data_IF_251814940175
#
_entry.id   IF_251814940175
#
_cell.length_a   1.000
_cell.length_b   1.000
_cell.length_c   1.000
_cell.angle_alpha   90.00
_cell.angle_beta   90.00
_cell.angle_gamma   90.00
#
_symmetry.space_group_name_H-M   'P 1'
#
loop_
_entity.id
_entity.type
_entity.pdbx_description
1 polymer ?
#
# COMPACT_ATOMS: atom_id res chain seq x y z
N UNK A 1 -7.33 9.98 5.09
CA UNK A 1 -8.83 9.04 5.84
C UNK A 1 -8.27 7.73 5.37
N UNK A 2 -8.89 7.76 3.93
CA UNK A 2 -9.34 6.63 3.10
C UNK A 2 -8.23 5.38 3.59
N UNK A 3 -6.41 5.53 3.08
CA UNK A 3 -5.94 5.02 3.72
C UNK A 3 -5.58 4.23 4.92
N UNK A 4 -5.99 5.19 6.05
CA UNK A 4 -6.05 4.60 7.70
C UNK A 4 -7.36 3.38 7.62
N UNK A 5 -8.59 4.02 7.14
CA UNK A 5 -9.57 2.99 6.97
C UNK A 5 -9.07 1.63 6.47
N UNK A 6 -8.72 1.40 5.32
CA UNK A 6 -8.13 0.57 4.84
C UNK A 6 -7.50 -0.44 5.78
N UNK A 7 -6.61 0.19 6.15
CA UNK A 7 -5.15 0.13 6.78
C UNK A 7 -5.48 -1.07 8.04
N UNK A 8 -6.98 -0.57 9.08
CA UNK A 8 -7.48 -0.86 9.83
C UNK A 8 -8.36 -1.70 9.05
N UNK A 9 -8.89 -2.41 8.25
CA UNK A 9 -10.10 -3.60 7.77
C UNK A 9 -8.61 -4.48 7.33
N UNK A 10 -7.49 -4.04 6.86
CA UNK A 10 -6.58 -5.02 6.57
C UNK A 10 -6.38 -5.68 7.47
N UNK A 11 -5.92 -5.04 9.25
CA UNK A 11 -5.87 -5.17 10.09
C UNK A 11 -6.77 -6.48 10.81
N UNK A 12 -7.80 -6.13 10.62
CA UNK A 12 -8.87 -7.32 10.93
C UNK A 12 -9.11 -8.29 9.79
N UNK A 13 -8.90 -8.21 8.61
CA UNK A 13 -8.88 -9.13 7.63
C UNK A 13 -7.82 -9.84 7.39
N UNK A 14 -7.63 -10.63 8.32
CA UNK A 14 -5.99 -11.59 8.85
C UNK A 14 -5.70 -12.31 7.33
N UNK A 15 -6.55 -12.53 6.30
CA UNK A 15 -6.63 -13.23 4.75
C UNK A 15 -5.92 -11.76 4.16
N UNK A 16 -6.11 -10.46 3.78
CA UNK A 16 -5.91 -9.53 2.74
C UNK A 16 -4.75 -9.03 3.06
N UNK A 17 -3.52 -8.92 1.98
CA UNK A 17 -2.53 -8.21 2.10
C UNK A 17 -2.71 -6.82 1.63
N UNK A 18 -2.40 -5.43 1.99
CA UNK A 18 -2.20 -4.31 1.40
C UNK A 18 -1.23 -3.74 0.03
N UNK A 19 -1.24 -3.72 -0.82
CA UNK A 19 -0.41 -3.25 -1.49
C UNK A 19 -0.82 -1.44 -2.00
N UNK A 20 0.27 -0.71 -1.94
CA UNK A 20 0.33 0.71 -2.44
C UNK A 20 1.13 0.77 -3.11
N UNK A 21 1.11 1.59 -4.47
CA UNK A 21 2.01 1.76 -5.15
C UNK A 21 1.96 3.46 -5.56
N UNK A 22 2.55 4.15 -5.41
CA UNK A 22 3.20 5.55 -5.28
C UNK A 22 2.87 5.82 -6.92
N UNK A 23 1.89 6.94 -7.39
CA UNK A 23 1.49 8.03 -8.76
C UNK A 23 2.61 8.49 -8.93
N UNK A 24 3.29 8.01 -10.54
CA UNK A 24 4.80 8.85 -11.12
C UNK A 24 4.98 10.13 -10.86
N UNK A 25 5.98 9.93 -10.09
CA UNK A 25 6.72 11.47 -10.05
C UNK A 25 8.03 11.49 -9.58
N UNK A 26 8.96 12.68 -9.66
CA UNK A 26 10.25 12.28 -9.26
C UNK A 26 10.56 11.51 -8.97
N UNK A 27 11.82 10.68 -8.77
CA UNK A 27 12.46 9.48 -8.61
C UNK A 27 12.49 9.84 -6.85
N UNK A 28 13.20 10.50 -6.88
CA UNK A 28 13.98 11.17 -5.46
C UNK A 28 12.98 11.27 -4.52
N UNK A 29 11.59 11.70 -4.78
CA UNK A 29 10.41 11.98 -3.94
C UNK A 29 9.70 10.43 -3.47
N UNK A 30 10.19 9.57 -4.63
CA UNK A 30 9.54 8.26 -4.27
C UNK A 30 10.20 7.58 -3.55
N UNK A 31 11.43 7.54 -3.10
CA UNK A 31 11.81 6.75 -2.27
C UNK A 31 11.75 7.31 -1.07
N UNK A 32 12.14 8.22 -0.42
CA UNK A 32 11.09 9.12 0.82
C UNK A 32 9.61 8.68 1.15
N UNK A 33 9.02 9.18 -0.32
CA UNK A 33 7.11 9.03 0.07
C UNK A 33 7.41 7.36 0.47
N UNK A 34 7.78 6.49 -0.41
CA UNK A 34 7.90 5.42 0.06
C UNK A 34 8.14 4.69 1.54
N UNK A 35 9.25 5.01 2.00
CA UNK A 35 9.95 5.31 3.78
C UNK A 35 8.92 5.93 4.47
N UNK A 36 8.24 7.42 4.21
CA UNK A 36 7.10 7.78 4.90
C UNK A 36 5.77 6.58 5.05
N UNK A 37 5.28 6.29 3.98
CA UNK A 37 4.47 5.31 3.94
C UNK A 37 4.31 4.17 4.51
N UNK A 38 5.58 3.44 4.60
CA UNK A 38 5.82 2.18 5.51
C UNK A 38 5.73 2.55 6.78
N UNK A 39 6.34 4.05 7.27
CA UNK A 39 6.39 4.70 8.51
C UNK A 39 5.04 4.86 8.87
N UNK A 40 4.04 5.85 8.17
CA UNK A 40 2.51 5.47 8.36
C UNK A 40 1.84 4.06 8.59
N UNK A 41 1.92 3.05 8.04
CA UNK A 41 1.00 1.82 7.96
C UNK A 41 1.49 1.28 9.44
N UNK A 42 3.21 1.41 9.61
CA UNK A 42 3.62 0.69 11.23
C UNK A 42 2.87 1.16 12.34
N UNK A 43 2.98 2.29 11.95
CA UNK A 43 2.28 3.34 13.20
C UNK A 43 0.65 3.20 13.34
N UNK A 44 0.26 2.60 12.23
CA UNK A 44 -1.35 1.59 12.44
C UNK A 44 -1.72 0.71 12.69
N UNK A 45 -0.32 0.01 13.61
CA UNK A 45 0.28 -1.17 14.00
C UNK A 45 -0.40 -2.54 12.57
N UNK A 46 0.19 -2.33 11.65
CA UNK A 46 0.17 -3.35 10.58
C UNK A 46 1.50 -3.95 10.54
N UNK A 47 1.45 -5.09 10.79
CA UNK A 47 2.79 -5.88 10.31
C UNK A 47 3.29 -5.32 8.93
N UNK A 48 4.70 -5.76 9.05
CA UNK A 48 5.50 -5.38 7.53
C UNK A 48 5.08 -6.55 6.83
N UNK A 49 4.22 -7.60 6.73
CA UNK A 49 4.15 -8.90 6.12
C UNK A 49 2.41 -8.80 5.82
N UNK A 50 2.17 -7.26 6.11
CA UNK A 50 0.46 -7.12 5.91
C UNK A 50 0.37 -6.01 4.75
N UNK A 51 1.56 -5.86 4.61
CA UNK A 51 1.49 -4.89 3.58
C UNK A 51 3.01 -4.49 2.34
N UNK A 52 2.59 -3.98 0.98
CA UNK A 52 3.71 -4.19 0.24
C UNK A 52 3.47 -2.45 -0.27
N UNK A 53 4.90 -1.61 -0.07
CA UNK A 53 4.67 -0.05 -0.75
C UNK A 53 5.58 -0.48 -2.21
N UNK A 54 5.21 0.22 -3.69
CA UNK A 54 5.87 -0.22 -4.45
C UNK A 54 6.09 1.44 -5.03
N UNK A 55 7.14 2.05 -5.77
CA UNK A 55 6.93 3.28 -7.02
C UNK A 55 6.40 2.55 -7.92
N UNK A 56 5.57 3.51 -8.65
CA UNK A 56 4.48 3.18 -9.81
C UNK A 56 4.95 2.28 -10.70
N UNK A 57 6.59 2.15 -10.89
CA UNK A 57 7.07 1.67 -12.13
C UNK A 57 7.49 0.26 -11.68
N UNK A 58 7.65 -0.34 -10.11
CA UNK A 58 7.66 -1.49 -10.31
C UNK A 58 6.32 -2.09 -9.05
N UNK A 59 5.18 -1.62 -9.14
CA UNK A 59 4.13 -2.18 -9.19
C UNK A 59 3.56 -3.12 -9.78
N UNK A 60 3.37 -4.45 -9.47
CA UNK A 60 2.72 -5.30 -10.35
C UNK A 60 1.53 -5.34 -11.03
N UNK A 61 1.12 -5.97 -12.27
CA UNK A 61 0.28 -5.45 -13.16
C UNK A 61 -0.86 -6.24 -12.25
N UNK A 62 -2.01 -5.77 -12.53
CA UNK A 62 -3.58 -5.91 -11.64
C UNK A 62 -4.01 -4.88 -11.03
N UNK A 63 -5.54 -5.36 -11.07
CA UNK A 63 -6.36 -4.05 -10.68
C UNK A 63 -6.13 -2.93 -9.57
N UNK A 64 -5.76 -1.90 -9.61
CA UNK A 64 -5.00 -0.77 -8.76
C UNK A 64 -6.51 0.19 -9.13
N UNK A 65 -7.02 0.94 -7.97
CA UNK A 65 -7.83 1.85 -7.48
C UNK A 65 -7.16 2.91 -7.26
N UNK A 66 -7.47 3.69 -7.80
CA UNK A 66 -6.73 5.36 -6.96
C UNK A 66 -7.32 5.60 -5.56
N UNK A 67 -7.02 5.79 -4.83
CA UNK A 67 -6.97 5.61 -3.77
C UNK A 67 -6.69 7.92 -2.74
N UNK A 68 -5.99 8.00 -3.61
CA UNK A 68 -5.94 9.36 -3.93
C UNK A 68 -4.70 10.13 -5.00
N UNK A 69 -5.15 11.58 -5.23
CA UNK A 69 -4.14 11.99 -6.11
C UNK A 69 -3.14 11.08 -6.13
N UNK A 70 -2.32 10.64 -4.80
CA UNK A 70 -0.90 10.68 -4.87
C UNK A 70 -0.86 8.87 -4.78
N UNK A 71 -1.48 8.20 -4.69
CA UNK A 71 -1.44 6.44 -4.28
C UNK A 71 -2.45 5.74 -4.77
N UNK A 72 -2.30 4.57 -5.59
CA UNK A 72 -3.20 3.45 -6.08
C UNK A 72 -2.71 1.97 -4.75
N UNK A 73 -3.98 2.23 -4.67
CA UNK A 73 -3.86 0.96 -3.90
C UNK A 73 -4.64 -1.22 -4.45
N UNK A 74 -4.46 -1.68 -3.79
CA UNK A 74 -4.87 -2.84 -4.42
C UNK A 74 -4.55 -4.04 -2.99
N UNK A 75 -5.86 -4.48 -2.42
CA UNK A 75 -6.05 -5.62 -1.60
C UNK A 75 -5.94 -7.37 -2.47
N UNK A 76 -4.80 -8.06 -1.66
CA UNK A 76 -4.34 -8.78 -2.63
C UNK A 76 -4.59 -10.43 -1.08
N UNK A 77 -5.31 -11.47 -1.80
CA UNK A 77 -5.81 -12.45 -0.60
C UNK A 77 -4.55 -13.06 -0.41
N UNK A 78 -4.38 -13.28 0.51
CA UNK A 78 -3.06 -14.30 0.83
C UNK A 78 -4.14 -15.50 1.17
N UNK A 79 -3.23 -16.19 -0.25
CA UNK A 79 -3.95 -18.01 0.15
C UNK A 79 -5.24 -17.92 -1.44
N UNK A 80 -4.34 -18.36 -2.08
CA UNK A 80 -5.25 -19.03 -3.60
C UNK A 80 -4.69 -18.86 -4.53
N UNK A 81 -4.04 -20.02 -5.07
CA UNK A 81 -2.91 -20.90 -6.53
C UNK A 81 -1.82 -20.34 -6.94
#
# INVERSE_FOLDING_TARGET
KALQEIAAAVAEHKDFQLWIALKPGKLWIQRERVAHLERSLRALGLKRRRFKVFPAEKAPEGDWWGESSEVWVRLVRRGGG
#
